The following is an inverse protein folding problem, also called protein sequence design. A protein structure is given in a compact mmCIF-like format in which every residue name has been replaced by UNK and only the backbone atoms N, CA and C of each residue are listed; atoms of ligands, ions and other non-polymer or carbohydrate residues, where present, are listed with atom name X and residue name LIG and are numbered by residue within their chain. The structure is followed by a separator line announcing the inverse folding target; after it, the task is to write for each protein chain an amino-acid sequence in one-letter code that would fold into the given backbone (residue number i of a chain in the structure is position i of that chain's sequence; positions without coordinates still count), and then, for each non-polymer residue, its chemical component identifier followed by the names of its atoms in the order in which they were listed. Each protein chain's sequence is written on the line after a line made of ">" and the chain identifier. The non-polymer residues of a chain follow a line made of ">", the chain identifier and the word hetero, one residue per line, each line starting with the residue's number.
data_IF_700483505080
#
_entry.id   IF_700483505080
#
_cell.length_a   1.000
_cell.length_b   1.000
_cell.length_c   1.000
_cell.angle_alpha   90.00
_cell.angle_beta   90.00
_cell.angle_gamma   90.00
#
_symmetry.space_group_name_H-M   'P 1'
#
loop_
_entity.id
_entity.type
_entity.pdbx_description
1 polymer ?
#
# COMPACT_ATOMS: atom_id res chain seq x y z
N UNK A 1 21.82 38.05 -3.48
CA UNK A 1 21.33 36.98 -3.96
C UNK A 1 21.87 35.47 -3.29
N UNK A 2 23.05 35.23 -3.51
CA UNK A 2 23.38 33.96 -3.14
C UNK A 2 23.58 33.66 -1.95
N UNK A 3 23.87 34.85 -1.10
CA UNK A 3 24.02 34.66 0.46
C UNK A 3 22.85 34.33 1.28
N UNK A 4 21.86 34.87 0.98
CA UNK A 4 19.85 34.64 1.46
C UNK A 4 19.75 33.05 0.98
N UNK A 5 20.00 32.45 0.17
CA UNK A 5 19.80 31.34 -0.07
C UNK A 5 21.01 29.93 0.28
N UNK A 6 22.57 30.91 0.43
CA UNK A 6 23.06 30.02 1.32
C UNK A 6 22.53 29.74 2.83
N UNK A 7 21.97 31.06 3.52
CA UNK A 7 21.74 30.74 4.76
C UNK A 7 19.81 29.90 4.94
N UNK A 8 19.33 30.01 3.54
CA UNK A 8 18.02 29.25 3.82
C UNK A 8 18.52 27.92 3.58
N UNK A 9 19.29 27.47 2.19
CA UNK A 9 20.15 25.80 2.55
C UNK A 9 20.36 25.48 3.87
N UNK A 10 21.15 26.57 4.61
CA UNK A 10 21.61 25.88 5.91
C UNK A 10 20.73 25.79 7.02
N UNK A 11 19.91 26.61 6.74
CA UNK A 11 18.59 26.37 7.89
C UNK A 11 17.23 25.34 7.03
N UNK A 12 17.40 24.63 6.19
CA UNK A 12 17.10 23.44 5.41
C UNK A 12 17.33 22.48 6.09
N UNK A 13 18.77 22.64 5.88
CA UNK A 13 20.14 21.19 6.18
C UNK A 13 19.59 20.96 8.08
N UNK A 14 19.91 22.49 8.58
CA UNK A 14 19.45 22.33 9.93
C UNK A 14 18.54 21.61 10.95
N UNK A 15 17.52 21.86 9.43
CA UNK A 15 16.04 21.63 10.56
C UNK A 15 15.87 20.07 9.94
N UNK A 16 16.38 19.93 8.95
CA UNK A 16 15.99 18.29 8.58
C UNK A 16 17.39 17.21 8.91
N UNK A 17 18.04 17.87 10.02
CA UNK A 17 19.30 17.25 10.57
C UNK A 17 19.03 15.78 11.07
N UNK A 18 19.46 14.73 10.57
CA UNK A 18 18.96 14.02 10.87
C UNK A 18 20.72 12.87 11.87
N UNK A 19 21.67 13.69 12.54
CA UNK A 19 22.43 13.67 13.07
C UNK A 19 22.25 12.93 14.31
N UNK A 20 21.16 13.48 15.13
CA UNK A 20 20.32 13.07 15.93
C UNK A 20 19.99 12.00 16.49
N UNK A 21 19.65 11.12 15.50
CA UNK A 21 18.85 10.42 14.93
C UNK A 21 20.06 9.01 15.68
N UNK A 22 19.13 7.85 16.48
CA UNK A 22 20.36 6.75 16.31
C UNK A 22 20.65 5.87 15.02
N UNK A 23 21.95 5.56 14.89
CA UNK A 23 22.15 5.16 13.22
C UNK A 23 21.58 4.10 13.08
N UNK A 24 20.90 3.04 14.12
CA UNK A 24 20.65 1.84 13.73
C UNK A 24 19.15 2.02 13.12
N UNK A 25 18.31 3.31 13.95
CA UNK A 25 17.08 3.43 13.19
C UNK A 25 17.02 4.06 12.21
N UNK A 26 18.05 4.89 11.77
CA UNK A 26 18.29 5.67 10.19
C UNK A 26 17.85 4.67 9.41
N UNK A 27 19.03 3.76 9.51
CA UNK A 27 19.25 2.40 8.42
C UNK A 27 18.32 1.97 8.07
N UNK A 28 17.91 1.44 9.37
CA UNK A 28 16.62 0.44 9.37
C UNK A 28 14.97 0.78 8.48
N UNK A 29 15.19 2.40 9.27
CA UNK A 29 14.28 3.34 8.74
C UNK A 29 13.91 3.26 6.44
N UNK A 30 15.44 4.02 6.57
CA UNK A 30 15.97 3.62 5.54
C UNK A 30 15.27 2.65 4.56
N UNK A 31 16.28 1.51 4.91
CA UNK A 31 15.68 0.30 4.46
C UNK A 31 13.91 -0.02 4.31
N UNK A 32 13.05 0.17 5.00
CA UNK A 32 12.31 0.23 5.35
C UNK A 32 11.25 1.45 4.03
N UNK A 33 12.09 2.09 3.01
CA UNK A 33 11.50 3.17 2.17
C UNK A 33 12.05 2.50 0.73
N UNK A 34 12.81 1.49 1.13
CA UNK A 34 13.07 1.25 -0.67
C UNK A 34 11.82 0.12 -1.08
N UNK A 35 11.31 -0.22 -0.41
CA UNK A 35 9.93 -1.22 -1.19
C UNK A 35 9.11 0.12 -2.15
N UNK A 36 8.81 1.27 -1.22
CA UNK A 36 8.14 1.94 -1.74
C UNK A 36 8.76 2.47 -3.39
N UNK A 37 10.05 3.11 -3.43
CA UNK A 37 10.84 3.77 -4.40
C UNK A 37 10.97 2.33 -5.70
N UNK A 38 11.45 1.32 -5.48
CA UNK A 38 11.29 0.69 -6.00
C UNK A 38 9.97 0.13 -6.57
N UNK A 39 9.00 -0.18 -6.37
CA UNK A 39 7.32 -0.65 -6.68
C UNK A 39 7.14 0.87 -7.68
N UNK A 40 7.19 2.21 -7.15
CA UNK A 40 6.87 3.15 -7.67
C UNK A 40 8.25 3.73 -8.91
N UNK A 41 8.85 3.75 -8.91
CA UNK A 41 10.15 3.45 -10.58
C UNK A 41 9.87 2.68 -11.41
N UNK A 42 9.58 1.29 -11.03
CA UNK A 42 8.89 0.09 -11.83
C UNK A 42 7.67 0.61 -12.21
N UNK A 43 6.58 1.17 -11.79
CA UNK A 43 5.28 1.30 -11.91
C UNK A 43 5.42 2.72 -12.89
N UNK A 44 6.17 3.43 -12.95
CA UNK A 44 6.35 4.44 -13.99
C UNK A 44 7.17 3.56 -14.97
N UNK A 45 8.34 3.06 -14.68
CA UNK A 45 9.07 2.27 -16.21
C UNK A 45 7.94 1.88 -17.07
N UNK A 46 6.99 1.22 -16.67
CA UNK A 46 6.16 0.23 -16.82
C UNK A 46 5.26 0.94 -17.33
N UNK A 47 4.90 1.71 -16.88
CA UNK A 47 4.36 3.11 -17.75
C UNK A 47 4.57 3.24 -18.90
N UNK A 48 5.81 3.61 -19.26
CA UNK A 48 6.49 4.53 -20.44
C UNK A 48 7.08 3.49 -21.12
N UNK A 49 6.96 2.22 -21.19
CA UNK A 49 6.90 0.94 -21.68
C UNK A 49 5.71 1.30 -22.41
N UNK A 50 4.84 0.86 -21.38
CA UNK A 50 3.16 1.37 -22.77
C UNK A 50 3.13 2.13 -23.46
N UNK A 51 3.81 3.88 -23.31
CA UNK A 51 3.29 4.31 -24.05
C UNK A 51 4.04 4.55 -25.09
N UNK A 52 5.55 4.11 -24.93
CA UNK A 52 6.60 3.88 -25.97
C UNK A 52 6.54 2.55 -26.76
N UNK A 53 5.48 1.78 -26.91
CA UNK A 53 5.42 0.49 -27.93
C UNK A 53 6.47 -0.58 -27.35
N UNK A 54 6.94 -0.43 -26.39
CA UNK A 54 7.63 -1.51 -25.98
C UNK A 54 9.19 -1.70 -26.02
N UNK A 55 9.99 -1.30 -25.53
CA UNK A 55 11.90 -1.05 -25.69
C UNK A 55 12.44 -2.70 -24.95
N UNK A 56 12.39 -2.72 -23.99
CA UNK A 56 12.43 -3.94 -23.14
C UNK A 56 11.29 -5.25 -23.09
N UNK A 57 10.44 -4.56 -22.77
CA UNK A 57 9.10 -5.75 -22.39
C UNK A 57 8.00 -5.68 -23.16
N UNK A 58 6.74 -6.48 -23.69
CA UNK A 58 5.90 -6.49 -24.52
C UNK A 58 4.59 -5.74 -23.23
N UNK A 59 3.79 -5.03 -24.27
CA UNK A 59 2.73 -4.51 -23.33
C UNK A 59 2.19 -5.58 -22.47
N UNK A 60 1.39 -6.29 -22.83
CA UNK A 60 0.95 -7.44 -22.12
C UNK A 60 2.00 -7.87 -20.79
N UNK A 61 3.28 -7.74 -20.56
CA UNK A 61 4.03 -7.87 -19.68
C UNK A 61 4.50 -6.86 -18.65
N UNK A 62 4.47 -6.08 -19.53
CA UNK A 62 3.98 -4.57 -18.43
C UNK A 62 2.84 -4.19 -17.75
N UNK A 63 1.90 -5.12 -18.27
CA UNK A 63 0.34 -5.25 -17.31
C UNK A 63 0.78 -5.99 -16.24
N UNK A 64 0.76 -6.99 -16.54
CA UNK A 64 1.14 -8.16 -16.07
C UNK A 64 1.71 -7.85 -14.14
N UNK A 65 2.84 -7.37 -15.33
CA UNK A 65 3.76 -6.47 -13.61
C UNK A 65 3.43 -5.76 -12.80
N UNK A 66 2.44 -4.45 -13.79
CA UNK A 66 1.50 -3.86 -12.86
C UNK A 66 0.64 -4.47 -11.90
N UNK A 67 -0.15 -5.70 -12.24
CA UNK A 67 -0.98 -6.58 -11.41
C UNK A 67 -0.24 -7.22 -10.41
N UNK A 68 1.14 -7.05 -10.25
CA UNK A 68 1.62 -7.43 -9.19
C UNK A 68 2.32 -6.30 -8.30
N UNK A 69 2.91 -5.01 -8.46
CA UNK A 69 3.42 -4.29 -8.25
C UNK A 69 2.68 -3.49 -7.18
N UNK A 70 1.38 -3.28 -7.72
CA UNK A 70 0.15 -2.60 -7.39
C UNK A 70 -0.36 -3.11 -6.21
N UNK A 71 -0.70 -4.16 -5.92
CA UNK A 71 -0.82 -4.98 -4.31
C UNK A 71 0.34 -4.70 -3.82
N UNK A 72 1.53 -4.99 -3.91
CA UNK A 72 2.66 -5.36 -3.50
C UNK A 72 2.78 -4.39 -2.69
N UNK A 73 2.91 -3.00 -3.00
CA UNK A 73 3.21 -1.32 -2.44
C UNK A 73 1.85 -1.40 -1.68
N UNK A 74 0.60 -1.58 -1.91
CA UNK A 74 -0.38 -1.14 -0.89
C UNK A 74 -0.61 -2.04 -0.31
N UNK A 75 -0.37 -3.25 0.10
CA UNK A 75 0.18 -4.13 1.13
C UNK A 75 1.17 -4.18 1.80
N UNK A 76 1.94 -3.56 1.32
CA UNK A 76 3.50 -2.73 2.07
C UNK A 76 2.81 -2.14 2.76
N UNK A 77 2.14 -0.80 2.13
CA UNK A 77 1.57 -0.18 3.14
C UNK A 77 1.06 -0.01 4.19
N UNK A 78 0.36 -0.83 4.18
CA UNK A 78 -1.08 -1.46 5.35
C UNK A 78 -0.05 -1.37 6.14
N UNK A 79 0.76 -2.93 5.96
CA UNK A 79 1.86 -3.44 6.88
C UNK A 79 2.51 -2.01 7.37
N UNK A 80 3.36 -1.11 7.04
CA UNK A 80 3.81 -0.27 7.46
C UNK A 80 3.09 0.80 8.65
N UNK A 81 2.05 1.37 7.79
CA UNK A 81 1.30 1.83 8.86
C UNK A 81 0.88 1.14 10.19
N UNK A 82 0.67 -0.12 10.35
CA UNK A 82 0.34 -0.82 11.51
C UNK A 82 1.70 -0.80 12.36
N UNK A 83 2.72 -0.87 11.26
CA UNK A 83 4.19 -0.79 12.91
C UNK A 83 3.89 0.57 13.26
N UNK A 84 3.96 1.61 12.39
CA UNK A 84 4.17 2.74 12.80
C UNK A 84 2.75 3.39 13.96
N UNK A 85 1.94 2.40 13.94
CA UNK A 85 0.81 2.67 15.36
C UNK A 85 1.13 2.05 16.65
N UNK A 86 2.10 0.92 15.84
CA UNK A 86 2.47 0.12 17.58
C UNK A 86 3.32 0.48 17.95
N UNK A 87 4.62 1.55 17.77
CA UNK A 87 5.35 2.07 18.16
C UNK A 87 5.02 3.08 19.70
N UNK A 88 3.73 3.71 19.44
CA UNK A 88 3.07 4.18 20.58
C UNK A 88 3.14 3.53 21.22
N UNK A 89 2.69 1.97 21.50
CA UNK A 89 2.38 1.07 22.76
C UNK A 89 3.90 0.69 23.07
N UNK A 90 5.24 0.43 22.41
CA UNK A 90 6.20 0.31 23.09
C UNK A 90 6.94 1.66 23.70
N UNK A 91 6.39 2.80 23.48
CA UNK A 91 6.79 3.44 24.32
C UNK A 91 6.26 3.85 25.30
N UNK A 92 4.87 3.35 25.19
CA UNK A 92 3.98 3.57 26.39
C UNK A 92 4.74 2.92 27.36
N UNK A 93 4.94 1.29 27.23
CA UNK A 93 5.29 0.48 27.87
C UNK A 93 6.68 0.84 28.69
N UNK A 94 7.41 1.48 27.77
CA UNK A 94 8.87 2.22 28.29
C UNK A 94 8.32 3.25 29.28
N UNK A 95 7.13 4.41 29.47
CA UNK A 95 6.76 5.23 30.00
C UNK A 95 7.54 6.25 29.02
N UNK A 96 7.79 6.88 28.54
CA UNK A 96 8.55 7.48 27.83
C UNK A 96 7.83 8.57 27.75
N UNK A 97 7.82 9.67 28.17
CA UNK A 97 7.31 11.23 28.65
C UNK A 97 5.96 10.52 29.60
N UNK A 98 6.11 9.96 30.38
CA UNK A 98 5.41 9.15 31.16
C UNK A 98 3.86 8.44 30.68
N UNK A 99 2.89 8.37 31.63
CA UNK A 99 2.04 7.24 31.95
C UNK A 99 0.86 8.15 30.58
N UNK A 100 0.09 7.58 29.86
CA UNK A 100 -0.29 8.48 28.56
C UNK A 100 -1.73 8.02 28.82
N UNK A 101 -1.71 5.89 29.07
CA UNK A 101 -2.74 5.21 29.47
C UNK A 101 -3.47 4.92 28.11
N UNK A 102 -5.21 4.91 27.59
CA UNK A 102 -5.31 4.67 26.45
C UNK A 102 -5.41 5.33 25.43
N UNK A 103 -5.69 6.62 25.50
CA UNK A 103 -5.57 7.83 24.61
C UNK A 103 -4.20 7.52 23.45
N UNK A 104 -2.99 6.87 24.12
CA UNK A 104 -1.83 6.60 23.14
C UNK A 104 -2.01 5.05 22.78
N UNK A 105 -2.49 4.14 23.27
CA UNK A 105 -2.69 3.09 22.97
C UNK A 105 -3.70 2.99 21.77
N UNK A 106 -4.97 3.82 21.73
CA UNK A 106 -5.46 4.22 20.47
C UNK A 106 -4.79 4.62 19.39
N UNK A 107 -4.19 5.31 19.27
CA UNK A 107 -3.18 5.88 17.68
C UNK A 107 -2.70 4.38 17.32
N UNK A 108 -1.95 3.33 17.83
CA UNK A 108 -1.67 2.31 17.40
C UNK A 108 -3.33 0.92 16.76
N UNK A 109 -4.33 1.34 17.43
CA UNK A 109 -5.19 0.77 17.24
C UNK A 109 -5.96 1.37 15.83
N UNK A 110 -6.28 2.70 16.10
CA UNK A 110 -6.83 3.44 14.63
C UNK A 110 -6.38 3.25 13.53
N UNK A 111 -4.38 3.61 13.66
CA UNK A 111 -3.74 3.17 12.79
C UNK A 111 -3.58 1.74 11.79
N UNK A 112 -3.84 1.03 12.29
CA UNK A 112 -4.31 -0.40 12.09
C UNK A 112 -5.41 -0.37 11.45
N UNK A 113 -6.43 0.16 11.80
CA UNK A 113 -8.23 0.00 11.86
C UNK A 113 -8.41 0.63 10.47
N UNK A 114 -7.44 1.73 9.97
CA UNK A 114 -7.39 2.79 8.80
C UNK A 114 -6.49 2.19 7.42
N UNK A 115 -5.69 1.24 8.33
CA UNK A 115 -4.47 0.59 7.30
C UNK A 115 -5.58 -0.28 6.40
N UNK A 116 -5.78 -1.60 7.02
CA UNK A 116 -6.55 -3.25 6.39
C UNK A 116 -7.29 -2.58 5.84
N UNK A 117 -8.37 -1.76 5.69
CA UNK A 117 -9.68 -1.68 4.99
C UNK A 117 -9.00 -0.77 3.40
N UNK A 118 -7.98 -0.55 3.11
CA UNK A 118 -6.96 -0.07 2.22
C UNK A 118 -6.77 -1.11 1.14
N UNK A 119 -6.76 -1.80 1.55
CA UNK A 119 -6.21 -3.25 0.53
C UNK A 119 -7.21 -3.68 0.13
N UNK A 120 -8.58 -3.28 0.48
CA UNK A 120 -9.64 -3.43 -0.34
C UNK A 120 -9.59 -2.79 -1.29
N UNK A 121 -9.44 -1.43 -1.42
CA UNK A 121 -9.88 -0.48 -2.41
C UNK A 121 -9.26 -0.58 -3.59
N UNK A 122 -10.08 -0.45 -4.74
CA UNK A 122 -9.24 0.23 -6.01
C UNK A 122 -7.40 0.81 -5.58
N UNK A 123 -7.10 0.54 -6.40
CA UNK A 123 -5.33 0.51 -5.85
C UNK A 123 -5.14 2.60 -6.04
N UNK A 124 -6.23 3.38 -7.23
CA UNK A 124 -5.48 4.83 -6.97
C UNK A 124 -6.29 4.95 -5.19
N UNK A 125 -7.91 4.90 -4.72
CA UNK A 125 -8.28 5.05 -3.79
C UNK A 125 -7.31 4.80 -2.66
N UNK A 126 -6.70 3.40 -1.98
CA UNK A 126 -6.36 2.54 -1.53
C UNK A 126 -4.84 3.42 -1.44
N UNK A 127 -3.83 4.37 -2.62
CA UNK A 127 -3.17 4.68 -2.19
C UNK A 127 -3.07 5.76 -2.19
N UNK A 128 -3.94 6.84 -2.33
CA UNK A 128 -4.63 8.49 -1.67
C UNK A 128 -4.96 8.02 -0.51
N UNK A 129 -5.58 7.28 -0.16
CA UNK A 129 -6.37 6.82 1.62
C UNK A 129 -4.73 6.63 2.52
N UNK A 130 -3.74 5.89 1.60
CA UNK A 130 -2.68 5.74 2.68
C UNK A 130 -1.67 6.85 2.53
N UNK A 131 -1.77 7.31 1.36
CA UNK A 131 -0.87 8.86 1.60
C UNK A 131 -1.50 9.73 2.66
N UNK A 132 -2.69 9.98 2.76
CA UNK A 132 -3.69 10.58 4.29
C UNK A 132 -3.50 10.34 5.27
N UNK A 133 -3.01 8.72 5.57
CA UNK A 133 -3.15 8.02 6.62
C UNK A 133 -1.45 8.20 6.95
N UNK A 134 -0.60 8.07 6.17
CA UNK A 134 0.26 8.58 6.54
C UNK A 134 1.22 10.08 6.74
N UNK A 135 0.65 11.23 6.37
CA UNK A 135 0.20 12.45 6.77
C UNK A 135 -0.28 12.38 7.99
N UNK A 136 -1.58 12.35 8.58
CA UNK A 136 -2.05 12.12 9.65
C UNK A 136 -1.33 11.09 10.65
N UNK A 137 -0.63 10.85 10.38
CA UNK A 137 0.39 9.78 11.51
C UNK A 137 1.79 10.65 11.67
N UNK A 138 2.06 11.15 10.32
CA UNK A 138 3.36 12.14 10.50
C UNK A 138 3.12 13.55 11.64
N UNK A 139 1.55 13.68 11.42
CA UNK A 139 1.02 14.90 12.40
C UNK A 139 1.24 14.40 13.98
N UNK A 140 0.51 13.45 14.22
CA UNK A 140 0.09 12.77 15.37
C UNK A 140 1.82 12.69 16.21
N UNK A 141 2.59 11.82 15.47
CA UNK A 141 3.87 11.54 15.77
C UNK A 141 4.95 13.03 16.05
N UNK A 142 4.48 13.98 15.16
CA UNK A 142 5.38 15.73 14.99
C UNK A 142 4.32 15.94 16.65
N UNK A 143 3.11 15.77 16.93
CA UNK A 143 2.13 16.52 17.76
C UNK A 143 3.12 15.81 19.56
N UNK A 144 3.23 14.23 19.65
CA UNK A 144 4.15 13.38 20.23
C UNK A 144 5.02 14.29 20.75
N UNK A 145 6.11 14.39 19.85
CA UNK A 145 7.52 14.77 20.30
C UNK A 145 7.79 16.21 20.68
N UNK A 146 6.51 17.14 20.49
CA UNK A 146 6.53 18.08 20.78
C UNK A 146 5.62 18.31 22.31
N UNK A 147 4.95 17.67 22.26
CA UNK A 147 4.55 16.78 24.16
C UNK A 147 5.62 16.75 24.63
N UNK A 148 6.56 15.96 24.01
CA UNK A 148 7.83 15.35 25.03
C UNK A 148 6.97 13.93 25.07
N UNK A 149 6.18 13.21 24.31
CA UNK A 149 5.66 11.99 24.51
C UNK A 149 6.61 10.82 23.67
N UNK A 150 7.32 11.60 22.53
CA UNK A 150 8.46 10.98 22.09
C UNK A 150 9.75 11.68 21.93
N UNK A 151 10.82 10.56 21.36
CA UNK A 151 11.87 11.80 21.17
C UNK A 151 12.06 13.15 20.82
N UNK A 152 12.57 13.70 20.29
CA UNK A 152 12.83 15.08 19.84
C UNK A 152 13.46 14.74 18.82
N UNK A 153 14.21 13.86 18.61
CA UNK A 153 14.59 13.90 17.32
C UNK A 153 13.30 12.80 15.86
N UNK A 154 12.28 12.36 16.87
CA UNK A 154 11.42 11.33 16.27
C UNK A 154 10.69 11.73 15.12
N UNK A 155 10.24 13.36 15.61
CA UNK A 155 8.89 14.29 14.54
C UNK A 155 10.05 14.28 12.61
N UNK A 156 11.72 15.07 12.88
CA UNK A 156 12.35 15.22 11.76
C UNK A 156 12.53 13.72 11.27
N UNK A 157 12.94 12.84 11.76
CA UNK A 157 13.05 11.61 11.20
C UNK A 157 11.59 10.96 10.48
N UNK A 158 10.28 11.17 11.05
CA UNK A 158 9.13 10.48 10.52
C UNK A 158 9.02 11.53 9.16
N UNK A 159 9.04 12.92 9.62
CA UNK A 159 8.86 13.66 8.31
C UNK A 159 9.44 13.09 7.02
N UNK A 160 11.10 13.18 7.23
CA UNK A 160 11.86 12.66 5.90
C UNK A 160 11.57 11.21 5.23
N UNK A 161 10.96 10.01 6.13
CA UNK A 161 10.47 9.14 5.81
C UNK A 161 9.07 9.03 5.65
N UNK A 162 8.18 9.32 6.38
CA UNK A 162 6.82 10.30 5.40
C UNK A 162 6.99 10.67 4.03
N UNK A 163 7.82 11.58 3.95
CA UNK A 163 7.99 12.43 2.81
C UNK A 163 8.85 11.55 1.71
N UNK A 164 9.30 10.75 1.72
CA UNK A 164 10.29 9.54 0.51
C UNK A 164 8.61 8.83 0.11
N UNK A 165 8.02 8.03 1.50
CA UNK A 165 6.91 7.60 0.98
C UNK A 165 5.80 7.69 0.24
N UNK A 166 5.50 9.23 1.22
CA UNK A 166 4.51 10.47 0.21
C UNK A 166 4.70 10.47 -1.22
N UNK A 167 6.01 10.81 -1.89
CA UNK A 167 6.54 11.44 -2.91
C UNK A 167 6.48 10.01 -3.71
N UNK A 168 6.79 8.66 -3.09
CA UNK A 168 6.63 7.15 -4.01
C UNK A 168 5.40 7.04 -4.70
N UNK A 169 4.46 7.36 -3.57
CA UNK A 169 2.86 7.11 -3.60
C UNK A 169 2.31 7.66 -4.74
N UNK A 170 2.55 9.23 -4.57
CA UNK A 170 2.72 10.18 -5.69
C UNK A 170 3.33 9.89 -7.15
N UNK A 171 3.98 9.29 -7.59
CA UNK A 171 5.14 8.93 -8.87
C UNK A 171 4.25 7.59 -8.75
N UNK A 172 3.78 6.80 -8.21
CA UNK A 172 3.01 5.43 -8.43
C UNK A 172 1.63 5.66 -9.24
N UNK A 173 0.85 6.93 -8.53
CA UNK A 173 -0.38 7.20 -8.74
C UNK A 173 -0.36 8.10 -10.74
N UNK A 174 0.88 9.03 -10.63
CA UNK A 174 0.89 9.35 -12.18
C UNK A 174 0.90 8.66 -13.31
N UNK A 175 2.16 7.59 -12.74
CA UNK A 175 2.20 6.86 -13.31
C UNK A 175 1.12 6.00 -14.24
N UNK A 176 0.45 5.49 -12.79
CA UNK A 176 -0.98 4.17 -13.24
C UNK A 176 -1.95 5.19 -13.71
N UNK A 177 -2.06 6.61 -13.88
CA UNK A 177 -2.46 7.60 -14.48
C UNK A 177 -2.58 7.39 -15.80
N UNK A 178 -1.22 7.20 -16.18
CA UNK A 178 -0.70 7.55 -17.21
C UNK A 178 -1.36 6.25 -18.22
N UNK A 179 -1.41 5.00 -18.00
CA UNK A 179 -1.82 3.62 -18.09
C UNK A 179 -3.38 3.41 -18.48
N UNK A 180 -3.95 3.70 -17.12
CA UNK A 180 -5.15 4.00 -17.30
C UNK A 180 -6.55 4.49 -18.61
N UNK A 181 -5.49 5.73 -18.93
CA UNK A 181 -5.95 6.39 -19.99
C UNK A 181 -6.25 5.49 -21.62
N UNK A 182 -5.24 4.76 -21.73
CA UNK A 182 -4.91 3.72 -22.57
C UNK A 182 -5.12 2.12 -22.51
N UNK A 183 -5.68 1.56 -21.31
CA UNK A 183 -5.73 0.05 -21.16
C UNK A 183 -6.68 0.02 -20.26
N UNK A 184 -7.57 1.30 -20.11
CA UNK A 184 -8.23 1.03 -19.41
C UNK A 184 -9.00 0.15 -18.00
N UNK A 185 -9.81 0.76 -17.13
CA UNK A 185 -9.59 0.23 -15.91
C UNK A 185 -8.91 -1.53 -15.33
N UNK A 186 -7.73 -1.89 -15.04
CA UNK A 186 -7.55 -2.74 -14.25
C UNK A 186 -8.03 -3.39 -13.32
N UNK A 187 -8.52 -4.72 -13.27
CA UNK A 187 -9.76 -4.97 -12.17
C UNK A 187 -8.82 -5.22 -11.07
N UNK A 188 -9.31 -4.45 -9.80
CA UNK A 188 -9.12 -4.03 -8.57
C UNK A 188 -9.15 -5.93 -7.84
N UNK A 189 -8.83 -5.94 -6.31
CA UNK A 189 -8.59 -7.35 -5.86
C UNK A 189 -10.14 -7.88 -5.55
N UNK A 190 -11.01 -6.35 -5.06
CA UNK A 190 -12.29 -6.57 -4.78
C UNK A 190 -13.58 -7.23 -6.67
N UNK A 191 -12.83 -7.09 -7.74
CA UNK A 191 -13.23 -7.37 -8.89
C UNK A 191 -12.53 -9.13 -9.25
N UNK A 192 -11.82 -9.50 -8.95
CA UNK A 192 -11.22 -10.57 -8.24
C UNK A 192 -11.74 -11.50 -7.79
N UNK A 193 -11.85 -11.34 -6.66
CA UNK A 193 -12.71 -11.50 -5.69
C UNK A 193 -14.07 -12.04 -6.50
N UNK A 194 -14.84 -11.09 -6.92
CA UNK A 194 -16.12 -11.21 -7.90
C UNK A 194 -16.24 -12.00 -8.98
N UNK A 195 -14.89 -11.98 -9.44
CA UNK A 195 -15.03 -12.90 -11.01
C UNK A 195 -14.89 -14.02 -10.55
N UNK A 196 -14.09 -14.44 -9.21
CA UNK A 196 -13.96 -15.82 -8.60
C UNK A 196 -14.86 -16.62 -8.78
N UNK A 197 -16.19 -15.81 -7.62
CA UNK A 197 -17.62 -15.99 -7.23
C UNK A 197 -18.26 -16.05 -8.23
N UNK A 198 -18.12 -15.75 -9.60
CA UNK A 198 -19.02 -16.10 -10.91
C UNK A 198 -18.52 -16.85 -11.63
N UNK A 199 -17.18 -17.49 -11.65
CA UNK A 199 -16.37 -18.73 -12.01
C UNK A 199 -16.98 -19.86 -11.67
N UNK A 200 -17.25 -19.98 -10.24
CA UNK A 200 -17.52 -20.71 -9.17
C UNK A 200 -18.78 -21.41 -9.30
N UNK A 201 -19.93 -19.78 -9.40
CA UNK A 201 -21.50 -20.55 -10.03
C UNK A 201 -21.60 -20.95 -11.15
N UNK A 202 -21.02 -20.31 -12.10
CA UNK A 202 -20.95 -20.92 -13.41
C UNK A 202 -20.43 -22.47 -13.93
N UNK A 203 -19.36 -23.01 -12.81
CA UNK A 203 -19.14 -23.95 -12.52
C UNK A 203 -19.65 -25.32 -12.17
N UNK A 204 -20.71 -24.51 -11.01
CA UNK A 204 -21.08 -25.56 -10.18
C UNK A 204 -22.51 -25.55 -10.82
N UNK A 205 -23.32 -24.52 -11.51
CA UNK A 205 -24.39 -25.00 -12.78
C UNK A 205 -23.87 -25.94 -13.98
N UNK A 206 -23.11 -25.89 -14.75
CA UNK A 206 -22.39 -27.05 -15.18
C UNK A 206 -22.40 -28.06 -14.93
N UNK A 207 -21.65 -28.60 -13.09
CA UNK A 207 -21.99 -29.37 -12.53
C UNK A 207 -23.24 -29.86 -12.59
N UNK A 208 -24.20 -29.42 -12.19
CA UNK A 208 -25.76 -29.61 -11.84
C UNK A 208 -26.28 -29.89 -13.28
N UNK A 209 -26.08 -29.45 -14.36
CA UNK A 209 -26.64 -29.69 -15.70
C UNK A 209 -25.97 -31.05 -16.07
N UNK A 210 -24.87 -31.25 -16.01
CA UNK A 210 -23.75 -32.65 -16.01
C UNK A 210 -24.80 -33.56 -15.74
N UNK A 211 -24.96 -33.46 -13.92
CA UNK A 211 -25.92 -34.43 -13.29
C UNK A 211 -27.25 -34.62 -13.92
N UNK A 212 -27.93 -33.53 -14.16
CA UNK A 212 -29.32 -33.87 -14.77
C UNK A 212 -29.05 -34.67 -16.09
N UNK A 213 -28.17 -33.83 -16.98
CA UNK A 213 -28.20 -35.29 -18.38
C UNK A 213 -27.37 -36.45 -17.98
N UNK A 214 -26.80 -36.97 -16.73
CA UNK A 214 -26.40 -38.23 -16.55
C UNK A 214 -27.66 -38.89 -15.77
N UNK A 215 -28.25 -38.46 -15.16
CA UNK A 215 -29.30 -39.09 -14.55
C UNK A 215 -30.71 -39.62 -15.71
N UNK A 216 -30.74 -38.24 -16.34
CA UNK A 216 -31.76 -38.50 -18.12
C UNK A 216 -31.62 -39.59 -18.38
N UNK A 217 -30.26 -40.02 -19.29
CA UNK A 217 -29.60 -40.85 -19.60
C UNK A 217 -29.43 -42.49 -18.91
N UNK A 218 -29.53 -42.30 -17.63
CA UNK A 218 -29.55 -43.63 -16.87
C UNK A 218 -30.53 -43.90 -17.13
N UNK A 219 -32.07 -42.68 -16.86
CA UNK A 219 -33.27 -43.40 -16.90
C UNK A 219 -33.92 -44.04 -18.14
N UNK A 220 -33.77 -43.31 -19.47
CA UNK A 220 -33.22 -44.05 -20.52
C UNK A 220 -33.13 -44.95 -20.59
N UNK A 221 -31.68 -45.72 -20.20
CA UNK A 221 -31.18 -47.14 -20.63
C UNK A 221 -31.94 -48.15 -19.53
N UNK A 222 -32.59 -47.73 -18.18
CA UNK A 222 -33.07 -48.74 -17.35
C UNK A 222 -34.63 -48.59 -17.87
N UNK A 223 -35.13 -47.74 -19.04
CA UNK A 223 -36.64 -48.08 -19.42
C UNK A 223 -36.60 -49.08 -20.77
N UNK A 224 -35.31 -49.07 -21.52
CA UNK A 224 -35.53 -49.85 -22.52
C UNK A 224 -34.91 -51.29 -21.96
N UNK A 225 -34.50 -51.89 -21.16
CA UNK A 225 -34.01 -52.69 -20.46
C UNK A 225 -35.49 -54.16 -20.13
N UNK A 226 -36.44 -53.28 -19.93
CA UNK A 226 -37.69 -53.76 -19.49
C UNK A 226 -39.26 -53.85 -19.98
N UNK A 227 -39.18 -54.01 -22.04
CA UNK A 227 -39.62 -54.00 -22.53
C UNK A 227 -39.26 -55.32 -23.46
#
# INVERSE_FOLDING_TARGET
>A
MMAGVRSDMQTIRDTFNLEEVPRQAYYIGLAGVLPYAATSAATVYSAWEIHNGGYLMTEKTAELVLQILEPLQVGYGATIISFLGAIHWGLEWAKYGGEQGYPRYAIGVISTALAWPTILLPVEYALISQFLIFNFLYYTDSRASKKGWAPGWYGVYRFVLTFIVGASIVVSLIGRGQVSDRVGRLPGPADRVRQLREQQAVESENEEEARRKFLASKGEDEGEDEE
#
